data_IF_148350247771
#
_entry.id   IF_148350247771
#
_cell.length_a   1.000
_cell.length_b   1.000
_cell.length_c   1.000
_cell.angle_alpha   90.00
_cell.angle_beta   90.00
_cell.angle_gamma   90.00
#
_symmetry.space_group_name_H-M   'P 1'
#
loop_
_entity.id
_entity.type
_entity.pdbx_description
1 polymer ?
#
# COMPACT_ATOMS: atom_id res chain seq x y z
N UNK A 1 46.41 7.58 9.30
CA UNK A 1 45.99 6.81 8.77
C UNK A 1 44.48 5.41 9.08
N UNK A 2 44.59 5.38 10.45
CA UNK A 2 43.54 4.94 11.11
C UNK A 2 41.91 5.61 11.15
N UNK A 3 41.82 6.57 11.53
CA UNK A 3 40.56 7.42 11.89
C UNK A 3 39.95 7.45 10.37
N UNK A 4 40.44 7.89 9.33
CA UNK A 4 39.99 7.77 7.70
C UNK A 4 38.84 6.56 7.13
N UNK A 5 40.32 5.76 7.81
CA UNK A 5 39.23 3.95 7.65
C UNK A 5 38.13 3.82 8.75
N UNK A 6 38.10 4.05 9.56
CA UNK A 6 36.73 4.28 10.51
C UNK A 6 36.02 5.32 10.28
N UNK A 7 35.62 6.41 9.83
CA UNK A 7 35.00 6.81 9.01
C UNK A 7 34.33 6.67 7.76
N UNK A 8 35.09 6.35 6.91
CA UNK A 8 34.37 5.66 5.71
C UNK A 8 33.81 4.70 6.14
N UNK A 9 33.98 3.90 7.03
CA UNK A 9 32.97 2.54 7.29
C UNK A 9 32.29 2.50 7.96
N UNK A 10 31.83 3.99 8.95
CA UNK A 10 30.60 4.41 9.21
C UNK A 10 29.78 5.14 8.16
N UNK A 11 30.22 5.77 7.37
CA UNK A 11 29.53 6.55 6.09
C UNK A 11 28.82 5.27 4.98
N UNK A 12 29.94 3.98 5.14
CA UNK A 12 29.31 3.44 4.28
C UNK A 12 28.38 2.19 4.86
N UNK A 13 28.38 2.19 5.99
CA UNK A 13 27.26 1.85 6.96
C UNK A 13 25.93 2.47 7.20
N UNK A 14 25.77 3.43 7.23
CA UNK A 14 24.82 4.42 7.02
C UNK A 14 23.99 4.42 5.68
N UNK A 15 24.92 4.94 4.91
CA UNK A 15 24.13 4.33 3.55
C UNK A 15 23.38 2.97 3.07
N UNK A 16 23.66 1.76 3.91
CA UNK A 16 23.48 0.82 3.87
C UNK A 16 22.04 0.75 4.42
N UNK A 17 21.90 1.62 6.03
CA UNK A 17 21.19 1.70 6.36
C UNK A 17 20.12 2.49 6.05
N UNK A 18 20.22 3.78 5.53
CA UNK A 18 19.22 4.66 4.34
C UNK A 18 18.68 3.71 3.50
N UNK A 19 19.10 3.34 2.96
CA UNK A 19 18.98 2.28 1.30
C UNK A 19 17.95 1.52 2.04
N UNK A 20 18.03 0.58 2.87
CA UNK A 20 17.12 -0.23 3.88
C UNK A 20 16.10 0.21 3.98
N UNK A 21 16.06 1.69 4.56
CA UNK A 21 14.65 2.31 5.21
C UNK A 21 13.74 2.38 3.95
N UNK A 22 14.57 2.75 2.70
CA UNK A 22 13.59 3.70 1.28
C UNK A 22 13.17 2.26 0.95
N UNK A 23 13.20 0.95 1.48
CA UNK A 23 12.42 0.09 0.87
C UNK A 23 11.08 -0.17 1.30
N UNK A 24 11.18 0.45 2.46
CA UNK A 24 10.14 -0.35 3.71
C UNK A 24 8.75 1.22 3.63
N UNK A 25 8.83 2.36 2.71
CA UNK A 25 7.47 3.08 2.47
C UNK A 25 6.93 2.68 1.38
N UNK A 26 6.21 1.41 1.77
CA UNK A 26 5.43 1.04 1.42
C UNK A 26 3.89 1.51 2.44
N UNK A 27 3.54 2.80 1.71
CA UNK A 27 2.33 3.27 1.74
C UNK A 27 1.36 2.87 0.94
N UNK A 28 0.89 1.75 1.17
CA UNK A 28 -0.43 1.15 0.08
C UNK A 28 -1.33 2.02 0.00
N UNK A 29 -1.29 2.97 -0.85
CA UNK A 29 -2.21 4.15 -1.51
C UNK A 29 -4.01 3.33 -1.23
N UNK A 30 -4.42 3.83 -1.04
CA UNK A 30 -6.03 3.38 -1.40
C UNK A 30 -6.78 2.97 -2.52
N UNK A 31 -6.86 2.05 -2.81
CA UNK A 31 -7.35 1.88 -4.50
C UNK A 31 -9.16 1.71 -4.01
N UNK A 32 -9.36 2.10 -5.68
CA UNK A 32 -10.68 2.03 -6.09
C UNK A 32 -11.53 0.87 -6.83
N UNK A 33 -12.34 0.35 -6.14
CA UNK A 33 -12.92 -0.83 -6.83
C UNK A 33 -14.85 -0.57 -7.11
N UNK A 34 -14.91 -0.37 -8.88
CA UNK A 34 -15.76 -0.01 -9.31
C UNK A 34 -16.76 -1.58 -9.43
N UNK A 35 -18.09 -1.57 -9.02
CA UNK A 35 -19.09 -2.72 -9.04
C UNK A 35 -20.61 -2.30 -9.72
N UNK A 36 -21.23 -2.88 -9.46
CA UNK A 36 -22.93 -2.59 -10.41
C UNK A 36 -23.60 -2.45 -8.95
N UNK A 37 -24.32 -1.02 -9.12
CA UNK A 37 -24.91 -0.89 -7.64
C UNK A 37 -26.11 -1.80 -6.94
N UNK A 38 -26.08 -2.29 -5.82
CA UNK A 38 -26.62 -3.09 -5.24
C UNK A 38 -26.15 -4.32 -5.34
N UNK A 39 -25.05 -4.80 -6.41
CA UNK A 39 -24.30 -6.23 -6.47
C UNK A 39 -22.88 -6.64 -5.28
N UNK A 40 -23.38 -6.28 -4.04
CA UNK A 40 -22.28 -5.77 -3.18
C UNK A 40 -21.01 -7.41 -3.38
N UNK A 41 -21.54 -8.39 -3.74
CA UNK A 41 -20.84 -9.26 -3.90
C UNK A 41 -19.58 -9.31 -4.55
N UNK A 42 -19.84 -8.55 -5.77
CA UNK A 42 -19.08 -7.88 -6.90
C UNK A 42 -17.89 -7.23 -6.10
N UNK A 43 -18.41 -6.44 -5.31
CA UNK A 43 -17.42 -5.77 -4.37
C UNK A 43 -16.31 -6.29 -3.46
N UNK A 44 -16.83 -7.32 -2.87
CA UNK A 44 -16.54 -8.76 -1.91
C UNK A 44 -15.18 -9.44 -2.34
N UNK A 45 -15.40 -9.89 -3.71
CA UNK A 45 -14.34 -10.56 -4.48
C UNK A 45 -13.72 -9.96 -5.26
N UNK A 46 -13.74 -8.71 -5.58
CA UNK A 46 -12.98 -7.84 -6.21
C UNK A 46 -11.71 -7.11 -5.27
N UNK A 47 -12.24 -6.83 -4.22
CA UNK A 47 -11.51 -6.27 -2.73
C UNK A 47 -10.54 -7.65 -2.35
N UNK A 48 -11.50 -8.94 -2.23
CA UNK A 48 -10.30 -9.89 -1.81
C UNK A 48 -9.62 -10.46 -2.62
N UNK A 49 -9.76 -10.09 -3.71
CA UNK A 49 -8.62 -10.81 -4.98
C UNK A 49 -7.17 -9.95 -5.22
N UNK A 50 -8.06 -8.46 -4.55
CA UNK A 50 -7.13 -7.51 -4.71
C UNK A 50 -6.33 -7.23 -3.40
N UNK A 51 -6.73 -7.32 -2.45
CA UNK A 51 -5.91 -6.97 -1.08
C UNK A 51 -5.06 -8.36 -0.58
N UNK A 52 -5.92 -9.66 -1.22
CA UNK A 52 -5.15 -11.12 -0.74
C UNK A 52 -5.20 -11.44 0.73
N UNK A 53 -6.27 -10.85 1.26
CA UNK A 53 -6.89 -11.02 3.10
C UNK A 53 -8.24 -9.58 3.23
N UNK A 54 -7.73 -9.61 4.32
CA UNK A 54 -8.98 -8.28 4.85
C UNK A 54 -8.59 -6.82 4.21
N UNK A 55 -10.25 -6.08 4.12
CA UNK A 55 -10.08 -5.30 3.56
C UNK A 55 -11.14 -4.19 4.40
N UNK A 56 -10.99 -2.71 4.46
CA UNK A 56 -11.85 -1.71 5.07
C UNK A 56 -12.45 -1.04 3.92
N UNK A 57 -13.42 -0.68 4.06
CA UNK A 57 -14.50 0.10 2.92
C UNK A 57 -14.29 1.57 3.29
N UNK A 58 -13.09 2.67 2.60
CA UNK A 58 -13.56 4.05 3.40
C UNK A 58 -14.29 4.40 2.73
N UNK A 59 -14.92 4.69 1.83
CA UNK A 59 -15.67 5.93 1.10
C UNK A 59 -16.21 4.85 -0.33
N UNK A 60 -17.61 5.42 -0.63
CA UNK A 60 -18.36 4.98 -1.60
C UNK A 60 -18.79 5.86 -2.41
N UNK A 61 -18.77 5.87 -3.60
CA UNK A 61 -19.99 7.08 -4.67
C UNK A 61 -20.44 6.43 -5.34
N UNK A 62 -21.31 6.82 -5.75
CA UNK A 62 -22.56 6.23 -6.44
C UNK A 62 -22.09 7.04 -7.78
N UNK A 63 -22.02 6.18 -9.46
CA UNK A 63 -21.85 6.77 -10.69
C UNK A 63 -22.67 6.13 -11.66
N UNK A 64 -23.96 6.58 -11.39
CA UNK A 64 -25.21 6.05 -13.19
C UNK A 64 -24.79 4.24 -12.36
N UNK A 65 -25.11 3.16 -13.53
CA UNK A 65 -25.30 2.84 -12.86
C UNK A 65 -24.22 1.48 -12.01
N UNK A 66 -22.86 1.63 -11.34
CA UNK A 66 -22.19 1.87 -10.75
C UNK A 66 -21.62 2.65 -9.47
N UNK A 67 -21.09 1.91 -8.75
CA UNK A 67 -20.53 2.46 -7.30
C UNK A 67 -19.65 1.92 -6.99
N UNK A 68 -18.50 3.20 -7.07
CA UNK A 68 -17.16 3.12 -6.59
C UNK A 68 -16.45 3.07 -5.28
N UNK A 69 -16.45 2.20 -4.79
CA UNK A 69 -15.85 1.91 -3.29
C UNK A 69 -14.20 2.61 -2.85
N UNK A 70 -13.88 2.98 -2.19
CA UNK A 70 -12.69 3.22 -1.53
C UNK A 70 -12.12 2.26 -0.37
N UNK A 71 -11.24 1.40 -0.98
CA UNK A 71 -10.86 0.25 0.20
C UNK A 71 -9.19 0.48 -0.02
N UNK A 72 -8.90 -0.21 1.51
CA UNK A 72 -7.66 -0.19 2.28
C UNK A 72 -7.55 -1.31 2.59
N UNK A 73 -5.93 -2.07 1.92
CA UNK A 73 -6.05 -3.25 2.09
C UNK A 73 -5.71 -3.44 3.96
N UNK A 74 -5.69 -4.49 4.60
CA UNK A 74 -5.41 -4.87 6.12
C UNK A 74 -4.40 -5.56 5.79
N UNK A 75 -3.15 -5.11 6.36
CA UNK A 75 -2.10 -5.88 6.75
C UNK A 75 -2.42 -7.01 7.69
#
# INVERSE_FOLDING_TARGET
MALKRQILKILILCSKLLFLLSLFSCVSEPQYIIFKTGIREQLKERALRYCHGDFKILEEEDFGPYTRARVQCLE
#
